data_IF_247884523637
#
_entry.id   IF_247884523637
#
_cell.length_a   1.000
_cell.length_b   1.000
_cell.length_c   1.000
_cell.angle_alpha   90.00
_cell.angle_beta   90.00
_cell.angle_gamma   90.00
#
_symmetry.space_group_name_H-M   'P 1'
#
loop_
_entity.id
_entity.type
_entity.pdbx_description
1 polymer ?
#
# COMPACT_ATOMS: atom_id res chain seq x y z
N UNK A 1 -16.01 -7.48 -7.74
CA UNK A 1 -17.88 -7.33 -7.37
C UNK A 1 -18.02 -6.94 -5.56
N UNK A 2 -16.68 -7.40 -5.00
CA UNK A 2 -16.63 -6.82 -3.34
C UNK A 2 -16.46 -5.72 -2.74
N UNK A 3 -16.07 -4.57 -4.29
CA UNK A 3 -15.11 -3.28 -3.36
C UNK A 3 -16.92 -2.33 -2.67
N UNK A 4 -17.88 -2.27 -3.41
CA UNK A 4 -18.66 -1.50 -2.23
C UNK A 4 -18.51 -2.14 -0.79
N UNK A 5 -18.99 -3.48 -0.54
CA UNK A 5 -18.85 -3.67 0.53
C UNK A 5 -17.90 -3.50 1.47
N UNK A 6 -16.87 -4.03 0.94
CA UNK A 6 -15.40 -3.44 1.50
C UNK A 6 -15.40 -1.81 2.01
N UNK A 7 -15.68 -1.17 0.94
CA UNK A 7 -15.75 0.15 1.41
C UNK A 7 -16.77 0.69 2.51
N UNK A 8 -18.07 0.04 2.44
CA UNK A 8 -18.80 0.41 3.70
C UNK A 8 -18.32 -0.15 4.72
N UNK A 9 -17.70 -1.60 4.57
CA UNK A 9 -17.53 -1.91 6.11
C UNK A 9 -16.26 -0.73 6.61
N UNK A 10 -15.43 -0.27 5.72
CA UNK A 10 -14.70 0.38 6.32
C UNK A 10 -14.89 1.61 6.90
N UNK A 11 -16.32 2.23 6.05
CA UNK A 11 -16.46 3.56 6.29
C UNK A 11 -16.84 3.11 7.74
N UNK A 12 -18.10 1.99 8.36
CA UNK A 12 -18.23 1.98 9.51
C UNK A 12 -17.18 1.54 10.41
N UNK A 13 -15.84 0.93 9.92
CA UNK A 13 -14.98 0.62 11.13
C UNK A 13 -14.17 2.14 11.33
N UNK A 14 -14.15 3.14 10.75
CA UNK A 14 -13.45 4.09 10.52
C UNK A 14 -14.57 5.13 11.63
N UNK A 15 -15.85 4.89 11.62
CA UNK A 15 -16.87 5.66 12.24
C UNK A 15 -16.61 5.27 13.81
N UNK A 16 -16.82 3.96 14.09
CA UNK A 16 -16.53 3.87 15.14
C UNK A 16 -15.61 3.87 16.08
N UNK A 17 -14.22 4.22 15.41
CA UNK A 17 -12.90 4.37 15.64
C UNK A 17 -11.91 5.66 15.55
N UNK A 18 -12.97 6.56 16.13
CA UNK A 18 -12.71 8.14 15.59
C UNK A 18 -12.01 8.60 17.25
N UNK A 19 -11.97 7.39 18.06
CA UNK A 19 -10.63 8.22 19.11
C UNK A 19 -8.93 8.18 18.55
N UNK A 20 -9.01 7.03 17.31
CA UNK A 20 -7.48 7.27 17.06
C UNK A 20 -7.33 8.61 16.06
N UNK A 21 -5.94 9.20 16.13
CA UNK A 21 -6.04 10.50 15.20
C UNK A 21 -5.39 9.73 13.93
N UNK A 22 -4.99 8.45 13.80
CA UNK A 22 -4.46 7.77 12.51
C UNK A 22 -5.50 6.89 12.41
N UNK A 23 -5.89 6.40 10.99
CA UNK A 23 -6.62 5.11 10.75
C UNK A 23 -6.24 4.56 9.37
N UNK A 24 -5.86 3.69 9.14
CA UNK A 24 -5.47 2.80 7.86
C UNK A 24 -5.84 1.91 6.94
N UNK A 25 -6.08 1.82 5.45
CA UNK A 25 -6.39 0.83 4.72
C UNK A 25 -5.28 0.26 4.18
N UNK A 26 -5.40 -1.31 4.45
CA UNK A 26 -3.99 -2.09 3.70
C UNK A 26 -4.74 -2.22 2.55
N UNK A 27 -3.86 -2.03 1.02
CA UNK A 27 -4.75 -2.49 -0.27
C UNK A 27 -3.72 -2.67 -1.22
N UNK A 28 -3.37 -3.39 -1.60
CA UNK A 28 -2.84 -4.13 -3.05
C UNK A 28 -3.02 -3.56 -4.17
N UNK A 29 -4.45 -2.90 -4.24
CA UNK A 29 -5.01 -2.09 -5.33
C UNK A 29 -5.42 -1.35 -5.09
N UNK A 30 -5.39 -0.13 -3.90
CA UNK A 30 -5.60 0.72 -3.70
C UNK A 30 -6.68 1.81 -4.67
N UNK A 31 -5.94 1.95 -5.45
CA UNK A 31 -6.06 3.35 -6.70
C UNK A 31 -6.84 2.66 -7.88
N UNK A 32 -6.66 1.39 -8.35
CA UNK A 32 -7.43 0.95 -9.12
C UNK A 32 -8.74 0.38 -8.45
N UNK A 33 -9.31 -0.01 -6.99
CA UNK A 33 -10.33 -0.05 -6.60
C UNK A 33 -11.20 1.20 -6.31
N UNK A 34 -10.57 2.44 -6.77
CA UNK A 34 -11.43 3.59 -6.30
C UNK A 34 -11.19 4.13 -4.69
N UNK A 35 -10.81 3.20 -4.13
CA UNK A 35 -10.15 3.63 -2.48
C UNK A 35 -9.72 4.69 -2.48
N UNK A 36 -8.93 4.99 -3.16
CA UNK A 36 -8.16 6.80 -2.70
C UNK A 36 -9.12 7.88 -2.57
N UNK A 37 -10.36 7.84 -3.20
CA UNK A 37 -10.93 8.68 -2.32
C UNK A 37 -11.57 8.21 -1.23
N UNK A 38 -11.47 7.36 -0.13
CA UNK A 38 -11.80 6.90 1.26
C UNK A 38 -11.03 7.22 1.74
N UNK A 39 -9.73 7.86 1.51
CA UNK A 39 -8.80 8.22 2.63
C UNK A 39 -8.37 9.27 2.45
N UNK A 40 -7.58 10.38 3.33
CA UNK A 40 -7.36 11.10 3.41
C UNK A 40 -5.77 11.66 2.62
N UNK A 41 -4.75 10.51 3.06
CA UNK A 41 -3.40 10.13 2.22
C UNK A 41 -3.37 8.83 1.83
N UNK A 42 -2.54 8.90 0.31
CA UNK A 42 -2.22 8.09 0.27
C UNK A 42 -0.52 7.24 0.44
N UNK A 43 -0.31 6.08 0.71
CA UNK A 43 1.35 5.99 1.08
C UNK A 43 1.37 4.46 0.31
N UNK A 44 2.49 5.09 -0.43
CA UNK A 44 3.21 3.93 -1.43
C UNK A 44 4.48 3.39 -0.98
N UNK A 45 4.44 1.85 -0.60
CA UNK A 45 5.51 1.03 0.04
C UNK A 45 6.11 0.64 -1.74
N UNK A 46 7.20 1.08 -1.75
CA UNK A 46 8.21 0.84 -3.34
C UNK A 46 9.23 -0.05 -2.63
N UNK A 47 9.54 -0.99 -4.04
CA UNK A 47 10.36 -1.58 -3.80
C UNK A 47 11.23 -1.94 -5.35
N UNK A 48 12.71 -1.75 -5.70
CA UNK A 48 12.72 -2.45 -6.96
C UNK A 48 12.31 -3.63 -7.10
N UNK A 49 11.44 -4.11 -8.35
CA UNK A 49 11.11 -5.57 -8.67
C UNK A 49 12.09 -6.60 -8.83
N UNK A 50 13.52 -6.50 -8.93
CA UNK A 50 14.44 -7.98 -8.32
C UNK A 50 14.51 -7.85 -6.95
N UNK A 51 14.28 -7.16 -5.87
CA UNK A 51 14.05 -7.21 -4.78
C UNK A 51 12.83 -8.38 -4.36
N UNK A 52 11.50 -7.19 -4.90
CA UNK A 52 9.95 -7.89 -4.59
C UNK A 52 10.08 -9.80 -5.00
N UNK A 53 10.55 -9.56 -6.55
CA UNK A 53 10.76 -11.14 -7.13
C UNK A 53 11.53 -12.07 -5.99
N UNK A 54 12.44 -11.46 -5.63
CA UNK A 54 13.72 -12.51 -4.55
C UNK A 54 12.91 -12.78 -3.41
N UNK A 55 12.01 -11.69 -3.29
CA UNK A 55 11.31 -11.83 -1.90
C UNK A 55 10.25 -12.70 -2.16
N UNK A 56 9.12 -12.59 -2.80
CA UNK A 56 8.37 -13.37 -3.32
C UNK A 56 8.59 -14.86 -3.44
N UNK A 57 9.36 -15.23 -4.19
CA UNK A 57 10.10 -16.81 -4.50
C UNK A 57 10.21 -17.01 -3.31
N UNK A 58 11.09 -16.25 -2.51
CA UNK A 58 11.62 -17.18 -0.57
C UNK A 58 10.78 -17.56 -0.01
N UNK A 59 9.45 -16.45 0.33
CA UNK A 59 8.66 -16.34 0.75
C UNK A 59 7.10 -17.45 0.55
N UNK A 60 6.94 -17.49 -0.80
CA UNK A 60 5.64 -17.87 -1.09
C UNK A 60 6.04 -19.45 -1.98
N UNK A 61 7.32 -19.59 -2.44
CA UNK A 61 7.24 -20.70 -2.97
C UNK A 61 6.83 -20.49 -4.14
N UNK A 62 6.39 -19.60 -5.16
CA UNK A 62 6.04 -19.60 -5.81
C UNK A 62 6.94 -19.31 -7.45
N UNK A 63 6.49 -19.71 -8.57
CA UNK A 63 7.54 -19.55 -9.70
C UNK A 63 7.21 -18.30 -9.98
N UNK A 64 8.69 -17.78 -10.46
CA UNK A 64 8.85 -16.45 -10.89
C UNK A 64 7.80 -16.04 -12.00
N UNK A 65 7.22 -16.81 -13.19
CA UNK A 65 6.03 -16.57 -14.02
C UNK A 65 4.66 -16.41 -12.98
N UNK A 66 4.48 -16.60 -11.78
CA UNK A 66 3.41 -16.52 -10.98
C UNK A 66 3.59 -15.17 -10.96
N UNK A 67 4.57 -14.91 -10.07
CA UNK A 67 4.30 -13.64 -9.45
C UNK A 67 4.52 -12.02 -10.59
N UNK A 68 5.20 -12.42 -11.79
CA UNK A 68 5.28 -11.65 -12.61
C UNK A 68 3.98 -11.37 -13.30
N UNK A 69 3.10 -12.55 -13.93
CA UNK A 69 1.55 -12.62 -13.63
C UNK A 69 0.93 -11.90 -12.99
N UNK A 70 0.86 -11.68 -11.33
CA UNK A 70 0.39 -10.95 -10.76
C UNK A 70 0.96 -9.33 -10.60
N UNK A 71 1.74 -9.02 -10.77
CA UNK A 71 2.37 -7.87 -11.23
C UNK A 71 1.76 -7.67 -12.51
N UNK A 72 1.80 -7.99 -13.60
CA UNK A 72 0.98 -7.68 -14.86
C UNK A 72 -0.48 -7.47 -14.50
N UNK A 73 -1.11 -7.76 -13.79
CA UNK A 73 -2.30 -7.80 -13.54
C UNK A 73 -3.08 -6.47 -12.51
N UNK A 74 -1.75 -5.70 -12.24
CA UNK A 74 -2.37 -4.43 -11.56
C UNK A 74 -1.30 -3.45 -12.39
N UNK A 75 -1.91 -2.25 -11.42
CA UNK A 75 -1.17 -0.85 -12.14
C UNK A 75 0.36 -1.05 -12.13
N UNK A 76 0.63 -0.35 -13.21
CA UNK A 76 2.78 0.04 -13.19
C UNK A 76 2.62 0.48 -11.88
N UNK A 77 3.77 0.20 -11.29
CA UNK A 77 4.49 0.73 -10.27
C UNK A 77 4.77 2.42 -10.54
N UNK A 78 5.07 2.46 -11.31
CA UNK A 78 6.23 4.36 -11.94
C UNK A 78 4.62 4.87 -12.45
N UNK A 79 3.28 4.28 -12.89
CA UNK A 79 2.02 4.93 -12.84
C UNK A 79 1.32 4.95 -11.64
N UNK A 80 1.35 4.30 -10.52
CA UNK A 80 0.91 3.76 -9.29
C UNK A 80 1.30 5.13 -8.06
N UNK A 81 2.69 5.60 -8.66
CA UNK A 81 3.47 6.41 -7.59
C UNK A 81 3.17 7.73 -7.90
N UNK A 82 2.07 8.07 -9.09
CA UNK A 82 1.95 9.35 -9.27
C UNK A 82 0.20 9.92 -8.30
N UNK A 83 0.31 8.95 -7.92
CA UNK A 83 -1.17 8.67 -7.00
C UNK A 83 -0.79 8.38 -5.47
N UNK A 84 0.70 8.41 -5.44
CA UNK A 84 0.81 8.26 -4.18
C UNK A 84 1.27 9.34 -3.09
N UNK A 85 1.05 10.11 -2.41
CA UNK A 85 1.36 11.66 -1.55
C UNK A 85 2.63 11.15 -0.64
N UNK A 86 2.68 9.99 -0.12
CA UNK A 86 4.04 9.64 0.38
C UNK A 86 4.70 8.09 -0.27
N UNK A 87 6.35 8.15 -0.63
CA UNK A 87 6.94 6.79 -0.90
C UNK A 87 7.58 6.59 0.22
N UNK A 88 7.01 5.38 0.66
CA UNK A 88 8.68 4.65 1.63
C UNK A 88 9.36 3.32 0.64
N UNK A 89 10.64 3.75 1.44
CA UNK A 89 11.65 2.98 -0.14
C UNK A 89 11.90 1.79 0.86
N UNK A 90 11.73 0.46 0.01
CA UNK A 90 11.91 -0.85 1.02
C UNK A 90 12.77 -1.06 0.47
N UNK A 91 14.12 -0.91 -0.16
CA UNK A 91 15.17 -1.47 -1.35
C UNK A 91 16.21 -2.10 -0.49
N UNK A 92 16.12 -2.71 0.88
CA UNK A 92 17.44 -3.75 1.68
C UNK A 92 18.11 -2.64 2.05
N UNK A 93 18.15 -0.86 1.70
CA UNK A 93 19.15 -0.26 1.84
C UNK A 93 18.96 1.11 2.75
N UNK A 94 17.62 1.24 2.57
CA UNK A 94 17.37 2.69 2.97
C UNK A 94 16.07 2.01 4.56
N UNK A 95 16.86 2.54 5.17
CA UNK A 95 16.02 2.29 7.00
C UNK A 95 14.51 2.29 6.76
N UNK A 96 13.53 1.55 7.23
CA UNK A 96 11.99 1.56 6.95
C UNK A 96 11.82 2.48 8.43
N UNK A 97 12.05 1.95 9.25
CA UNK A 97 11.70 2.88 10.56
C UNK A 97 11.64 4.19 10.69
N UNK A 98 12.90 4.88 10.63
CA UNK A 98 13.12 6.66 10.39
C UNK A 98 12.03 7.02 9.36
N UNK A 99 12.03 6.55 8.05
CA UNK A 99 11.00 7.13 7.01
C UNK A 99 9.83 6.51 7.47
N UNK A 100 9.06 6.02 8.15
CA UNK A 100 7.86 5.39 9.26
C UNK A 100 7.75 6.91 9.99
N UNK A 101 8.46 7.02 11.03
CA UNK A 101 8.00 8.10 12.03
C UNK A 101 8.29 9.67 11.21
N UNK A 102 9.26 9.86 10.56
CA UNK A 102 9.22 10.74 9.53
C UNK A 102 7.75 11.26 9.00
N UNK A 103 7.19 10.34 8.76
CA UNK A 103 5.51 10.70 8.02
C UNK A 103 4.52 10.59 9.03
N UNK A 104 4.63 9.78 10.21
CA UNK A 104 3.87 10.02 11.46
C UNK A 104 4.06 11.09 11.93
N UNK A 105 5.09 11.55 12.38
CA UNK A 105 5.34 13.17 12.53
C UNK A 105 4.52 14.00 11.87
N UNK A 106 4.17 14.24 10.62
CA UNK A 106 3.43 15.18 9.92
C UNK A 106 2.59 14.68 10.49
N UNK A 107 1.65 13.87 11.08
CA UNK A 107 0.34 13.82 11.56
C UNK A 107 -0.04 14.20 12.66
N UNK A 108 1.00 14.08 14.12
CA UNK A 108 0.89 14.02 15.48
C UNK A 108 0.42 15.35 16.14
N UNK A 109 0.40 16.01 15.25
CA UNK A 109 -0.34 17.70 15.49
C UNK A 109 -1.45 17.62 16.16
#
# INVERSE_FOLDING_TARGET
IIHPQVKMDFQKWVSSHSRYPILAMESAILIESGFAGEVDVTVMVYAPLTIRLERSVKRDASSREFFLKRIQSQMDDEEKKKFADYIILNDDVTPLIPQIESLLANFKK
#
